data_IF_784209597900
#
_entry.id   IF_784209597900
#
_cell.length_a   1.000
_cell.length_b   1.000
_cell.length_c   1.000
_cell.angle_alpha   90.00
_cell.angle_beta   90.00
_cell.angle_gamma   90.00
#
_symmetry.space_group_name_H-M   'P 1'
#
loop_
_entity.id
_entity.type
_entity.pdbx_description
1 polymer ?
#
# COMPACT_ATOMS: atom_id res chain seq x y z
N UNK A 1 -81.42 2.04 -3.33
CA UNK A 1 -80.40 2.80 -3.61
C UNK A 1 -79.40 2.25 -2.60
N UNK A 2 -78.54 1.45 -3.00
CA UNK A 2 -77.50 0.71 -1.97
C UNK A 2 -76.25 1.12 -1.94
N UNK A 3 -75.78 1.51 -0.77
CA UNK A 3 -74.69 1.90 -0.07
C UNK A 3 -73.49 1.03 0.45
N UNK A 4 -71.98 0.85 -0.67
CA UNK A 4 -71.30 0.00 0.02
C UNK A 4 -70.51 0.08 1.19
N UNK A 5 -70.28 -0.37 1.62
CA UNK A 5 -69.50 -1.19 2.67
C UNK A 5 -67.68 -0.92 2.43
N UNK A 6 -66.73 0.06 3.11
CA UNK A 6 -65.69 -0.50 2.38
C UNK A 6 -64.79 -0.05 4.42
N UNK A 7 -63.67 -0.88 4.59
CA UNK A 7 -63.23 -1.10 5.13
C UNK A 7 -62.51 -0.21 5.98
N UNK A 8 -61.98 -1.26 7.41
CA UNK A 8 -61.30 -0.73 8.44
C UNK A 8 -59.81 -0.67 8.08
N UNK A 9 -58.99 0.03 7.55
CA UNK A 9 -57.11 0.03 7.69
C UNK A 9 -56.77 -0.42 8.90
N UNK A 10 -55.97 -1.54 8.93
CA UNK A 10 -55.35 -1.75 10.04
C UNK A 10 -53.96 -1.22 9.25
N UNK A 11 -53.83 0.11 10.67
CA UNK A 11 -52.27 0.79 10.29
C UNK A 11 -51.48 -0.31 10.71
N UNK A 12 -50.61 -1.12 9.64
CA UNK A 12 -49.23 -2.44 9.78
C UNK A 12 -48.22 -1.02 10.46
N UNK A 13 -48.13 -1.33 11.88
CA UNK A 13 -47.14 -1.00 12.68
C UNK A 13 -45.76 -2.23 11.93
N UNK A 14 -45.03 -1.79 11.03
CA UNK A 14 -43.47 -2.46 10.41
C UNK A 14 -42.62 -1.73 11.62
N UNK A 15 -42.89 -3.18 12.68
CA UNK A 15 -41.27 -3.33 13.44
C UNK A 15 -40.97 -3.85 13.29
N UNK A 16 -39.75 -2.55 13.34
CA UNK A 16 -37.93 -3.20 13.68
C UNK A 16 -37.02 -3.41 12.33
N UNK A 17 -36.93 -2.11 11.69
CA UNK A 17 -35.24 -2.65 11.12
C UNK A 17 -34.16 -3.28 12.76
N UNK A 18 -34.08 -4.22 12.66
CA UNK A 18 -32.73 -4.85 13.45
C UNK A 18 -31.40 -4.50 13.33
N UNK A 19 -30.62 -4.28 14.25
CA UNK A 19 -29.01 -3.65 14.37
C UNK A 19 -28.62 -4.16 13.23
N UNK A 20 -27.93 -3.79 11.90
CA UNK A 20 -27.19 -3.99 11.06
C UNK A 20 -26.08 -4.96 11.64
N UNK A 21 -25.57 -6.06 11.26
CA UNK A 21 -24.73 -6.83 11.59
C UNK A 21 -22.98 -6.08 11.67
N UNK A 22 -22.32 -5.98 12.99
CA UNK A 22 -22.16 -4.93 13.73
C UNK A 22 -20.67 -5.10 12.72
N UNK A 23 -20.13 -5.22 11.54
CA UNK A 23 -18.85 -5.89 10.94
C UNK A 23 -19.15 -4.77 9.83
N UNK A 24 -19.75 -5.06 9.11
CA UNK A 24 -19.84 -4.66 7.59
C UNK A 24 -19.88 -3.14 7.94
N UNK A 25 -20.86 -2.27 8.82
CA UNK A 25 -20.70 -0.84 8.75
C UNK A 25 -19.60 -0.07 8.97
N UNK A 26 -18.30 -0.68 9.65
CA UNK A 26 -16.86 -0.08 10.73
C UNK A 26 -16.39 0.18 8.73
N UNK A 27 -15.84 -0.99 7.78
CA UNK A 27 -15.14 -0.86 6.96
C UNK A 27 -15.91 0.13 5.66
N UNK A 28 -17.18 0.63 5.42
CA UNK A 28 -18.07 1.05 5.11
C UNK A 28 -17.44 2.66 5.13
N UNK A 29 -17.98 2.30 6.60
CA UNK A 29 -17.57 4.20 6.97
C UNK A 29 -15.87 4.43 6.98
N UNK A 30 -15.16 3.80 6.90
CA UNK A 30 -13.77 4.30 6.86
C UNK A 30 -13.19 4.06 5.20
N UNK A 31 -14.26 3.40 4.44
CA UNK A 31 -14.11 3.35 3.15
C UNK A 31 -14.72 4.91 2.25
N UNK A 32 -15.71 5.27 2.61
CA UNK A 32 -16.06 6.65 2.64
C UNK A 32 -15.43 8.02 3.21
N UNK A 33 -14.88 7.78 4.58
CA UNK A 33 -14.03 9.14 4.97
C UNK A 33 -12.76 8.92 4.68
N UNK A 34 -12.30 7.71 3.73
CA UNK A 34 -10.74 7.99 2.88
C UNK A 34 -11.34 8.51 1.62
N UNK A 35 -12.74 8.12 0.65
CA UNK A 35 -12.86 9.04 -0.21
C UNK A 35 -13.18 10.23 0.14
N UNK A 36 -13.83 10.79 1.05
CA UNK A 36 -13.99 12.19 1.08
C UNK A 36 -12.56 12.97 1.50
N UNK A 37 -11.86 12.27 1.96
CA UNK A 37 -10.73 13.20 2.52
C UNK A 37 -9.12 12.78 1.93
N UNK A 38 -9.25 11.89 1.24
CA UNK A 38 -7.89 11.37 0.26
C UNK A 38 -7.84 11.88 -1.17
N UNK A 39 -6.90 12.93 -1.73
CA UNK A 39 -6.76 11.93 -3.34
C UNK A 39 -6.55 10.56 -3.48
N UNK A 40 -6.79 10.21 -4.69
CA UNK A 40 -6.44 8.77 -5.16
C UNK A 40 -5.05 8.75 -4.75
N UNK A 41 -4.37 9.56 -5.12
CA UNK A 41 -2.72 9.25 -5.02
C UNK A 41 -2.61 9.00 -3.62
N UNK A 42 -3.11 9.89 -3.08
CA UNK A 42 -3.05 9.64 -1.22
C UNK A 42 -3.57 8.60 -0.75
N UNK A 43 -4.84 8.23 -1.22
CA UNK A 43 -5.12 6.62 -0.80
C UNK A 43 -4.18 5.77 -1.78
N UNK A 44 -3.48 5.45 -2.65
CA UNK A 44 -2.87 4.62 -2.84
C UNK A 44 -1.55 4.83 -2.50
N UNK A 45 -0.79 5.29 -1.98
CA UNK A 45 0.26 5.53 -1.21
C UNK A 45 0.81 5.41 0.01
N UNK A 46 -1.00 5.32 0.92
CA UNK A 46 -1.70 4.69 2.29
C UNK A 46 -1.45 3.83 2.12
N UNK A 47 -2.22 2.88 1.04
CA UNK A 47 -2.72 1.49 0.56
C UNK A 47 -0.72 0.88 0.96
N UNK A 48 0.41 1.40 -0.36
CA UNK A 48 1.36 0.56 -0.58
C UNK A 48 2.22 0.94 0.55
N UNK A 49 1.89 1.72 1.46
CA UNK A 49 2.98 2.11 3.08
C UNK A 49 2.20 0.99 4.05
N UNK A 50 1.02 0.89 3.74
CA UNK A 50 0.50 0.11 4.98
C UNK A 50 0.65 -1.10 4.40
N UNK A 51 0.43 -1.68 3.35
CA UNK A 51 1.25 -3.11 2.67
C UNK A 51 2.40 -3.87 2.94
N UNK A 52 3.22 -2.77 2.58
CA UNK A 52 4.92 -2.86 2.71
C UNK A 52 4.76 -3.25 4.12
N UNK A 53 4.40 -2.33 4.85
CA UNK A 53 4.42 -2.83 7.11
C UNK A 53 4.40 -3.88 7.31
N UNK A 54 2.72 -4.15 6.92
CA UNK A 54 2.02 -5.31 7.49
C UNK A 54 2.80 -6.54 6.82
N UNK A 55 2.85 -6.36 5.27
CA UNK A 55 4.01 -7.64 4.79
C UNK A 55 5.09 -7.87 5.37
N UNK A 56 6.00 -6.63 5.83
CA UNK A 56 7.36 -7.01 5.57
C UNK A 56 7.27 -7.39 7.71
N UNK A 57 6.42 -6.89 7.97
CA UNK A 57 6.24 -7.42 9.67
C UNK A 57 6.17 -8.80 9.75
N UNK A 58 4.93 -9.38 8.72
CA UNK A 58 4.19 -10.55 9.20
C UNK A 58 5.20 -11.48 8.53
N UNK A 59 5.98 -11.05 7.23
CA UNK A 59 7.39 -12.26 7.09
C UNK A 59 8.30 -12.34 7.61
N UNK A 60 8.58 -11.15 8.64
CA UNK A 60 9.64 -11.23 9.69
C UNK A 60 9.15 -12.07 11.01
N UNK A 61 7.81 -12.03 11.38
CA UNK A 61 7.33 -12.95 12.31
C UNK A 61 7.43 -14.54 12.02
N UNK A 62 6.84 -14.75 10.89
CA UNK A 62 6.90 -15.38 10.31
C UNK A 62 8.36 -16.20 10.29
N UNK A 63 8.89 -15.97 10.00
CA UNK A 63 10.77 -16.15 9.47
C UNK A 63 11.18 -16.54 10.42
N UNK A 64 11.36 -15.63 11.66
CA UNK A 64 11.51 -15.80 13.05
C UNK A 64 11.12 -17.19 14.03
N UNK A 65 9.68 -17.15 13.63
CA UNK A 65 8.64 -18.58 14.23
C UNK A 65 9.05 -19.23 13.71
N UNK A 66 9.86 -19.81 12.13
CA UNK A 66 10.19 -21.02 11.85
C UNK A 66 11.78 -21.37 12.14
N UNK A 67 12.28 -20.13 12.46
CA UNK A 67 13.68 -20.40 12.95
C UNK A 67 13.73 -20.94 14.65
N UNK A 68 12.85 -20.07 15.12
CA UNK A 68 12.58 -20.38 16.76
C UNK A 68 11.99 -21.73 16.95
N UNK A 69 11.86 -22.89 15.67
CA UNK A 69 10.60 -24.20 16.19
C UNK A 69 9.50 -23.62 16.62
N UNK A 70 8.59 -22.39 16.94
CA UNK A 70 7.22 -22.16 17.27
C UNK A 70 6.52 -22.07 16.70
N UNK A 71 6.59 -21.94 15.14
CA UNK A 71 5.36 -22.18 14.26
C UNK A 71 5.63 -23.36 13.12
N UNK A 72 4.65 -24.10 13.13
CA UNK A 72 5.06 -25.48 12.89
C UNK A 72 4.75 -24.66 10.74
N UNK A 73 5.14 -23.90 10.15
CA UNK A 73 5.58 -23.66 9.17
C UNK A 73 6.57 -24.09 8.25
N UNK A 74 6.80 -24.54 7.20
CA UNK A 74 8.01 -25.27 6.35
C UNK A 74 8.79 -23.59 5.89
N UNK A 75 9.90 -23.85 4.91
CA UNK A 75 9.99 -22.75 3.78
C UNK A 75 9.65 -23.38 2.75
N UNK A 76 9.38 -22.06 2.18
CA UNK A 76 8.93 -22.50 0.54
C UNK A 76 9.85 -23.19 -0.40
N UNK A 77 9.59 -24.42 -1.12
CA UNK A 77 10.21 -24.93 -2.00
C UNK A 77 9.77 -25.33 -3.08
N UNK A 78 10.46 -25.47 -3.76
CA UNK A 78 10.04 -25.92 -5.53
C UNK A 78 11.13 -26.72 -6.04
N UNK A 79 11.13 -28.03 -6.27
CA UNK A 79 11.78 -28.53 -7.14
C UNK A 79 13.14 -29.22 -6.34
N UNK A 80 12.87 -29.53 -5.19
CA UNK A 80 14.04 -29.80 -3.88
C UNK A 80 15.27 -28.17 -3.79
N UNK A 81 14.50 -26.90 -4.14
CA UNK A 81 15.27 -26.00 -3.97
C UNK A 81 14.46 -25.08 -3.31
N UNK A 82 15.17 -24.89 -2.00
CA UNK A 82 14.39 -23.13 -1.39
C UNK A 82 14.38 -22.47 -2.10
N UNK A 83 13.41 -21.57 -2.48
CA UNK A 83 12.74 -20.55 -3.40
C UNK A 83 12.64 -19.01 -1.98
N UNK A 84 13.28 -18.23 -2.15
CA UNK A 84 13.80 -16.86 -1.49
C UNK A 84 12.25 -15.89 -2.03
N UNK A 85 11.59 -15.58 -0.76
CA UNK A 85 10.30 -15.17 -1.38
C UNK A 85 10.68 -13.74 -1.92
N UNK A 86 11.97 -13.09 -1.68
CA UNK A 86 12.44 -12.05 -2.91
C UNK A 86 11.46 -12.49 -4.28
N UNK A 87 11.95 -13.62 -4.57
CA UNK A 87 11.34 -13.72 -6.13
C UNK A 87 10.27 -13.57 -6.52
N UNK A 88 9.24 -14.24 -5.40
CA UNK A 88 7.78 -13.46 -5.27
C UNK A 88 7.20 -11.81 -5.37
N UNK A 89 8.02 -11.37 -4.83
CA UNK A 89 8.21 -9.95 -4.95
C UNK A 89 8.82 -9.34 -6.49
N UNK A 90 9.73 -9.92 -7.02
CA UNK A 90 10.27 -9.59 -8.23
C UNK A 90 9.38 -9.85 -9.05
N UNK A 91 8.56 -10.91 -9.27
CA UNK A 91 7.45 -11.81 -10.36
C UNK A 91 6.17 -10.73 -9.79
N UNK A 92 5.92 -10.13 -9.25
CA UNK A 92 4.86 -8.97 -8.88
C UNK A 92 5.37 -8.15 -9.11
N UNK A 93 6.35 -7.33 -8.93
CA UNK A 93 6.69 -5.85 -9.31
C UNK A 93 6.87 -5.97 -10.88
N UNK A 94 7.42 -7.08 -11.25
CA UNK A 94 7.37 -7.65 -13.23
C UNK A 94 5.61 -6.97 -13.56
N UNK A 95 4.70 -7.76 -12.63
CA UNK A 95 3.43 -7.55 -12.91
C UNK A 95 2.85 -6.33 -13.41
N UNK A 96 3.29 -5.95 -11.81
CA UNK A 96 2.78 -4.17 -11.82
C UNK A 96 3.01 -3.49 -12.98
N UNK A 97 5.03 -3.59 -13.10
CA UNK A 97 5.41 -2.95 -14.36
C UNK A 97 4.83 -3.21 -15.63
N UNK A 98 4.49 -4.23 -15.81
CA UNK A 98 3.08 -4.17 -17.10
C UNK A 98 2.06 -3.61 -16.93
N UNK A 99 1.58 -3.60 -15.99
CA UNK A 99 -0.13 -2.69 -15.94
C UNK A 99 0.47 -1.60 -15.67
N UNK A 100 1.55 -0.81 -15.38
CA UNK A 100 1.81 0.56 -15.57
C UNK A 100 2.28 1.02 -17.26
N UNK A 101 3.27 0.24 -17.74
CA UNK A 101 3.61 0.11 -19.03
C UNK A 101 2.18 0.07 -19.68
N UNK A 102 1.30 -0.77 -19.88
CA UNK A 102 -0.14 -0.56 -20.63
C UNK A 102 -0.35 0.59 -20.20
N UNK A 103 -0.41 1.42 -19.77
CA UNK A 103 -1.21 2.77 -19.29
C UNK A 103 -2.47 2.91 -18.83
N UNK A 104 -3.19 2.08 -18.48
CA UNK A 104 -4.57 2.09 -18.77
C UNK A 104 -5.14 2.66 -17.11
N UNK A 105 -5.54 3.87 -17.06
CA UNK A 105 -6.13 4.54 -16.41
C UNK A 105 -6.48 4.20 -15.22
N UNK A 106 -7.65 3.44 -15.42
CA UNK A 106 -8.58 2.43 -14.05
C UNK A 106 -7.37 1.50 -13.73
N UNK A 107 -6.89 0.38 -14.33
CA UNK A 107 -6.09 -0.44 -13.86
C UNK A 107 -5.23 0.08 -13.29
N UNK A 108 -3.98 1.25 -13.65
CA UNK A 108 -2.82 1.95 -13.32
C UNK A 108 -3.67 2.43 -11.52
N UNK A 109 -4.89 3.29 -11.64
CA UNK A 109 -5.07 3.70 -9.87
C UNK A 109 -5.81 2.90 -9.73
N UNK A 110 -5.82 1.57 -9.63
CA UNK A 110 -6.84 0.47 -8.55
C UNK A 110 -5.95 -0.09 -7.78
N UNK A 111 -6.63 0.01 -6.74
CA UNK A 111 -6.07 0.42 -5.07
C UNK A 111 -5.51 -1.17 -5.16
N UNK A 112 -5.47 -2.23 -5.73
CA UNK A 112 -4.93 -3.52 -5.89
C UNK A 112 -3.61 -3.29 -6.06
N UNK A 113 -3.45 -2.49 -7.14
CA UNK A 113 -1.83 -1.70 -7.54
C UNK A 113 -1.11 -1.53 -6.68
N UNK A 114 -1.85 -0.68 -6.12
CA UNK A 114 -1.03 -0.22 -4.71
C UNK A 114 -0.83 -0.99 -3.52
N UNK A 115 -1.72 -2.19 -3.38
CA UNK A 115 -1.33 -2.84 -2.58
C UNK A 115 -0.45 -4.11 -2.59
N UNK A 116 -0.78 -4.71 -4.41
CA UNK A 116 0.35 -5.54 -4.43
C UNK A 116 1.99 -5.13 -4.88
N UNK A 117 2.34 -3.51 -5.16
CA UNK A 117 3.45 -2.91 -5.06
C UNK A 117 3.81 -2.43 -3.77
N UNK A 118 3.14 -2.36 -2.77
CA UNK A 118 4.20 -2.63 -1.23
C UNK A 118 4.33 -4.00 -0.70
N UNK A 119 3.36 -4.95 -1.46
CA UNK A 119 3.76 -5.88 -0.67
C UNK A 119 5.21 -6.54 -1.65
N UNK A 120 5.19 -6.34 -2.95
CA UNK A 120 6.37 -6.99 -4.52
C UNK A 120 7.61 -6.24 -3.09
N UNK A 121 7.88 -4.84 -3.06
CA UNK A 121 8.47 -4.75 -2.32
C UNK A 121 8.97 -4.55 -1.07
N UNK A 122 8.15 -5.15 -0.13
CA UNK A 122 8.26 -6.07 1.03
C UNK A 122 8.92 -7.05 1.15
N UNK A 123 8.37 -7.91 -0.15
CA UNK A 123 9.47 -9.25 -0.08
C UNK A 123 10.72 -8.85 -0.76
N UNK A 124 11.00 -8.33 -1.59
CA UNK A 124 12.39 -7.71 -2.03
C UNK A 124 13.03 -7.08 -0.73
N UNK A 125 12.73 -6.40 -0.27
CA UNK A 125 13.53 -5.39 0.62
C UNK A 125 13.71 -6.54 2.20
N UNK A 126 13.19 -7.75 2.29
CA UNK A 126 13.44 -8.36 3.55
C UNK A 126 14.32 -9.07 3.75
N UNK A 127 14.80 -9.74 2.16
CA UNK A 127 15.79 -10.45 1.61
C UNK A 127 16.98 -9.64 0.84
N UNK A 128 17.19 -8.46 1.49
CA UNK A 128 17.79 -7.23 0.30
C UNK A 128 18.89 -7.75 0.82
N UNK A 129 19.61 -8.33 1.88
CA UNK A 129 21.31 -8.53 2.08
C UNK A 129 21.73 -9.84 1.05
N UNK A 130 20.98 -10.48 0.78
CA UNK A 130 20.91 -11.45 -0.24
C UNK A 130 21.06 -11.50 -1.68
N UNK A 131 20.01 -10.29 -1.51
CA UNK A 131 20.33 -9.62 -3.10
C UNK A 131 21.76 -8.78 -3.25
N UNK A 132 22.29 -8.62 -2.12
CA UNK A 132 23.56 -7.59 -2.65
C UNK A 132 24.91 -8.37 -2.52
N UNK A 133 24.44 -9.52 -1.81
CA UNK A 133 25.68 -10.26 -1.35
C UNK A 133 25.52 -11.95 -1.80
N UNK A 134 25.30 -12.26 -2.90
CA UNK A 134 25.11 -13.65 -3.65
C UNK A 134 25.97 -14.86 -3.28
N UNK A 135 27.12 -14.31 -2.33
CA UNK A 135 28.40 -15.65 -1.97
C UNK A 135 28.49 -15.07 -0.22
N UNK A 136 27.65 -16.06 0.45
CA UNK A 136 27.83 -16.05 1.53
C UNK A 136 28.91 -16.05 2.71
N UNK A 137 30.04 -15.03 2.55
CA UNK A 137 30.51 -15.10 3.40
C UNK A 137 31.46 -13.85 4.46
N UNK A 138 30.66 -12.50 3.90
CA UNK A 138 31.37 -11.28 4.09
C UNK A 138 31.57 -11.02 5.65
N UNK A 139 30.00 -11.12 5.80
CA UNK A 139 30.09 -10.60 7.63
C UNK A 139 28.16 -11.32 8.13
N UNK A 140 28.63 -11.90 9.04
CA UNK A 140 27.18 -12.50 10.13
C UNK A 140 26.13 -11.56 10.81
N UNK A 141 26.06 -10.49 9.95
CA UNK A 141 24.66 -9.97 10.42
C UNK A 141 23.93 -9.17 9.18
N UNK A 142 23.71 -9.98 8.04
CA UNK A 142 22.67 -9.86 7.01
C UNK A 142 21.41 -9.64 7.33
N UNK A 143 20.98 -10.23 8.33
CA UNK A 143 19.45 -10.01 8.73
C UNK A 143 19.64 -8.35 9.68
N UNK A 144 20.42 -7.62 9.65
CA UNK A 144 20.50 -5.96 9.80
C UNK A 144 20.09 -5.04 9.05
N UNK A 145 20.70 -5.72 8.15
CA UNK A 145 20.86 -4.77 7.02
C UNK A 145 19.82 -4.84 6.00
N UNK A 146 18.90 -5.69 6.00
CA UNK A 146 17.53 -5.82 5.03
C UNK A 146 16.27 -5.28 6.01
N UNK A 147 16.68 -5.15 7.35
CA UNK A 147 15.86 -4.58 8.70
C UNK A 147 16.01 -3.43 8.39
N UNK A 148 17.18 -2.55 8.19
CA UNK A 148 17.58 -0.94 8.08
C UNK A 148 17.53 -0.31 6.80
N UNK A 149 17.29 -1.20 6.00
CA UNK A 149 16.70 -0.96 4.63
C UNK A 149 15.32 -0.41 4.65
N UNK A 150 14.62 -2.00 5.18
CA UNK A 150 12.78 -2.12 5.28
C UNK A 150 12.54 -0.90 6.36
N UNK A 151 13.49 -0.52 7.25
CA UNK A 151 12.92 0.77 8.27
C UNK A 151 12.80 2.04 7.48
N UNK A 152 14.09 2.17 6.89
CA UNK A 152 14.34 3.16 5.87
C UNK A 152 13.62 3.79 4.64
N UNK A 153 12.73 2.29 4.25
CA UNK A 153 11.61 2.64 3.11
C UNK A 153 10.53 2.92 4.19
N UNK A 154 10.21 2.23 4.72
CA UNK A 154 8.62 2.33 5.93
C UNK A 154 8.96 4.05 6.33
N UNK A 155 10.21 4.19 6.65
CA UNK A 155 10.30 5.33 7.30
C UNK A 155 10.02 6.66 6.84
N UNK A 156 10.30 6.58 5.10
CA UNK A 156 11.41 7.90 4.09
C UNK A 156 9.36 7.55 3.56
N UNK A 157 8.24 6.77 3.62
CA UNK A 157 7.43 6.44 2.54
C UNK A 157 6.07 7.37 3.81
N UNK A 158 6.22 7.01 5.18
CA UNK A 158 5.51 7.25 6.46
C UNK A 158 5.92 9.13 6.72
N UNK A 159 7.41 9.24 6.05
CA UNK A 159 7.28 11.04 6.24
C UNK A 159 7.12 11.32 5.42
N UNK A 160 7.35 11.12 4.12
CA UNK A 160 6.81 11.66 2.70
C UNK A 160 4.95 12.14 3.04
N UNK A 161 4.35 11.15 3.30
CA UNK A 161 2.71 11.16 3.81
C UNK A 161 2.73 12.24 4.88
N UNK A 162 3.10 11.96 5.92
CA UNK A 162 3.24 12.84 7.12
C UNK A 162 3.53 14.40 6.59
N UNK A 163 4.75 14.80 6.37
CA UNK A 163 4.88 16.07 6.05
C UNK A 163 4.62 16.58 4.35
N UNK A 164 3.39 16.48 3.78
CA UNK A 164 3.05 16.85 2.74
C UNK A 164 2.54 18.63 2.92
N UNK A 165 2.63 19.20 3.27
CA UNK A 165 2.38 20.86 3.24
C UNK A 165 3.77 21.03 3.09
N UNK A 166 4.92 20.44 4.10
CA UNK A 166 6.24 21.13 3.96
C UNK A 166 6.82 20.63 2.40
N UNK A 167 6.42 19.69 1.87
CA UNK A 167 7.17 19.04 0.26
C UNK A 167 5.99 20.11 -0.50
N UNK A 168 4.73 20.43 -0.34
CA UNK A 168 4.19 21.34 -1.24
C UNK A 168 5.12 23.14 -1.32
N UNK A 169 5.54 22.97 0.03
CA UNK A 169 6.08 24.31 -0.09
C UNK A 169 7.53 24.36 -0.50
N UNK A 170 8.26 23.22 -0.33
CA UNK A 170 9.79 23.75 -0.63
C UNK A 170 9.31 22.99 -2.75
N UNK A 171 8.22 22.51 -3.06
CA UNK A 171 7.93 22.34 -4.61
C UNK A 171 7.49 23.87 -5.19
N UNK A 172 6.83 25.07 -4.45
CA UNK A 172 6.75 26.11 -5.00
C UNK A 172 7.83 27.00 -4.85
N UNK A 173 8.42 26.69 -3.73
CA UNK A 173 9.63 27.62 -3.88
C UNK A 173 10.57 27.08 -4.49
N UNK A 174 11.21 26.09 -4.96
CA UNK A 174 12.37 25.84 -5.60
C UNK A 174 10.87 26.15 -7.60
N UNK A 175 10.40 25.81 -7.37
CA UNK A 175 9.73 25.97 -8.77
C UNK A 175 9.93 27.87 -9.18
N UNK A 176 9.80 28.94 -8.09
CA UNK A 176 9.62 30.05 -8.28
C UNK A 176 11.24 30.48 -8.55
N UNK A 177 12.68 29.94 -7.93
CA UNK A 177 13.61 30.30 -8.27
C UNK A 177 14.02 29.54 -9.50
N UNK A 178 13.49 28.84 -10.24
CA UNK A 178 14.07 28.24 -11.22
C UNK A 178 13.24 29.30 -12.39
N UNK A 179 12.59 29.67 -12.08
CA UNK A 179 11.41 30.84 -13.15
C UNK A 179 11.99 32.02 -12.72
N UNK A 180 12.47 32.50 -12.00
CA UNK A 180 13.25 33.70 -11.69
C UNK A 180 14.73 33.92 -12.46
N UNK A 181 15.47 32.62 -12.45
CA UNK A 181 16.55 32.46 -12.80
C UNK A 181 16.43 32.43 -14.30
N UNK A 182 15.46 31.22 -14.60
CA UNK A 182 15.20 31.50 -16.33
C UNK A 182 15.40 32.57 -17.13
N UNK A 183 14.23 34.10 -16.35
CA UNK A 183 13.72 34.72 -16.74
C UNK A 183 14.61 35.75 -16.70
N UNK A 184 15.73 35.80 -15.68
CA UNK A 184 17.20 36.85 -15.88
C UNK A 184 18.07 36.32 -17.12
N UNK A 185 18.27 35.07 -17.30
CA UNK A 185 18.94 34.47 -18.05
C UNK A 185 18.62 34.28 -19.50
N UNK A 186 16.93 35.08 -20.00
CA UNK A 186 16.34 35.53 -21.47
C UNK A 186 17.50 36.71 -22.03
N UNK A 187 18.14 36.67 -22.90
CA UNK A 187 18.51 38.07 -23.71
C UNK A 187 17.62 39.13 -23.75
N UNK A 188 17.82 40.45 -23.02
CA UNK A 188 17.04 41.21 -23.65
C UNK A 188 16.99 41.65 -24.86
N UNK A 189 16.47 40.98 -26.20
CA UNK A 189 16.54 41.02 -27.61
C UNK A 189 15.82 42.48 -27.60
N UNK A 190 16.83 43.28 -27.63
CA UNK A 190 16.87 44.74 -28.53
C UNK A 190 17.11 44.81 -29.93
#
# INVERSE_FOLDING_TARGET
>A
MSGPATGVRLVGVAAEGGPPSARPWLVERWREAADRNLTPTKRSLIVTWASFGTTWGAVRFITHGIRGGWLPLDNLSAGGRHLHHYNIGIATLAGIGLIAVRGDERAVGHPAVAAAYGVGTALITDEFALLLDLQDVYWAKQGRLSVDVSIGVLAALGTYLTARPFWDEIAKVTRRHITAVAKRNLPSTG
#
